data_IF_499930932747
#
_entry.id   IF_499930932747
#
_cell.length_a   1.000
_cell.length_b   1.000
_cell.length_c   1.000
_cell.angle_alpha   90.00
_cell.angle_beta   90.00
_cell.angle_gamma   90.00
#
_symmetry.space_group_name_H-M   'P 1'
#
loop_
_entity.id
_entity.type
_entity.pdbx_description
1 polymer ?
#
# COMPACT_ATOMS: atom_id res chain seq x y z
N UNK A 1 14.77 -14.48 -4.58
CA UNK A 1 13.70 -13.87 -3.51
C UNK A 1 14.48 -13.11 -2.91
N UNK A 2 14.59 -11.32 -2.84
CA UNK A 2 15.05 -10.46 -1.63
C UNK A 2 14.09 -11.05 -0.08
N UNK A 3 15.39 -10.89 0.95
CA UNK A 3 14.66 -11.48 2.30
C UNK A 3 14.05 -10.99 2.39
N UNK A 4 12.87 -10.57 2.99
CA UNK A 4 11.42 -9.94 3.08
C UNK A 4 11.59 -8.95 4.47
N UNK A 5 12.31 -8.25 4.21
CA UNK A 5 12.85 -7.11 5.28
C UNK A 5 11.31 -6.35 5.50
N UNK A 6 11.13 -7.04 6.64
CA UNK A 6 9.74 -6.85 7.61
C UNK A 6 9.79 -5.27 7.99
N UNK A 7 9.33 -4.19 7.47
CA UNK A 7 9.03 -3.14 7.74
C UNK A 7 8.01 -2.84 8.80
N UNK A 8 8.60 -2.98 9.86
CA UNK A 8 7.25 -2.63 11.17
C UNK A 8 6.69 -1.18 11.31
N UNK A 9 5.85 -0.70 11.14
CA UNK A 9 5.36 0.86 11.76
C UNK A 9 4.06 0.81 12.32
N UNK A 10 3.92 1.06 13.11
CA UNK A 10 2.52 1.03 14.62
C UNK A 10 1.76 1.92 14.36
N UNK A 11 1.11 2.53 13.49
CA UNK A 11 -0.08 3.91 13.43
C UNK A 11 -1.13 4.32 14.53
N UNK A 12 -1.02 2.49 14.89
CA UNK A 12 -2.16 2.89 15.91
C UNK A 12 -1.95 2.89 17.48
N UNK A 13 -0.66 2.78 17.35
CA UNK A 13 -0.20 3.32 19.04
C UNK A 13 0.90 4.28 18.92
N UNK A 14 1.59 4.22 17.53
CA UNK A 14 2.45 5.72 17.39
C UNK A 14 1.54 6.90 16.96
N UNK A 15 1.43 7.94 17.86
CA UNK A 15 0.55 8.89 17.56
C UNK A 15 1.75 10.36 17.11
N UNK A 16 2.93 10.28 17.41
CA UNK A 16 3.72 10.94 17.64
C UNK A 16 4.00 11.87 15.73
N UNK A 17 3.65 10.84 15.09
CA UNK A 17 3.90 11.27 13.30
C UNK A 17 3.06 12.52 13.29
N UNK A 18 1.84 12.81 13.58
CA UNK A 18 1.46 14.24 13.56
C UNK A 18 1.60 15.36 13.80
N UNK A 19 2.87 15.36 15.08
CA UNK A 19 3.21 16.83 15.95
C UNK A 19 4.09 17.48 14.38
N UNK A 20 3.92 18.62 15.05
CA UNK A 20 4.31 19.73 13.84
C UNK A 20 5.58 19.65 13.41
N UNK A 21 6.03 19.75 12.36
CA UNK A 21 7.49 19.96 12.30
C UNK A 21 8.57 18.23 12.15
N UNK A 22 7.13 17.58 12.67
CA UNK A 22 8.11 15.45 12.46
C UNK A 22 7.72 15.37 10.47
N UNK A 23 6.71 15.27 10.33
CA UNK A 23 6.48 15.01 9.05
C UNK A 23 7.10 15.65 8.07
N UNK A 24 7.73 16.87 8.21
CA UNK A 24 8.27 18.20 7.42
C UNK A 24 10.01 17.82 7.56
N UNK A 25 10.26 17.37 8.65
CA UNK A 25 11.81 16.61 9.34
C UNK A 25 11.79 15.38 8.51
N UNK A 26 11.03 14.64 8.50
CA UNK A 26 10.91 12.95 7.81
C UNK A 26 11.65 13.31 6.02
N UNK A 27 10.46 14.09 5.32
CA UNK A 27 10.93 14.74 4.55
C UNK A 27 11.79 15.13 3.84
N UNK A 28 12.57 15.81 4.62
CA UNK A 28 14.06 16.70 4.78
C UNK A 28 14.85 15.46 4.42
N UNK A 29 14.82 14.46 5.50
CA UNK A 29 15.99 13.33 4.84
C UNK A 29 15.48 12.81 4.31
N UNK A 30 14.58 12.44 3.66
CA UNK A 30 14.53 11.56 2.90
C UNK A 30 14.66 12.38 1.14
N UNK A 31 14.83 13.67 1.05
CA UNK A 31 15.18 14.72 0.12
C UNK A 31 16.77 14.27 0.13
N UNK A 32 17.22 14.11 1.10
CA UNK A 32 18.80 14.09 1.55
C UNK A 32 19.71 13.04 0.74
N UNK A 33 18.52 11.61 1.31
CA UNK A 33 19.01 10.77 0.79
C UNK A 33 18.84 10.44 -0.66
N UNK A 34 17.98 10.67 -1.05
CA UNK A 34 17.42 11.18 -2.66
C UNK A 34 18.71 11.82 -3.08
N UNK A 35 19.08 12.92 -3.15
CA UNK A 35 19.61 13.41 -3.53
C UNK A 35 21.33 12.90 -3.96
N UNK A 36 21.74 12.16 -2.53
CA UNK A 36 22.54 11.55 -2.27
C UNK A 36 22.78 10.05 -3.00
N UNK A 37 21.63 9.30 -3.48
CA UNK A 37 21.15 8.38 -4.01
C UNK A 37 20.40 8.66 -4.87
N UNK A 38 20.39 9.05 -6.16
CA UNK A 38 19.19 9.17 -7.56
C UNK A 38 19.09 7.91 -7.58
N UNK A 39 17.80 7.64 -8.00
CA UNK A 39 17.24 6.51 -8.16
C UNK A 39 17.80 6.07 -9.80
N UNK A 40 18.69 4.69 -9.61
CA UNK A 40 18.70 4.13 -11.22
C UNK A 40 18.48 3.58 -11.77
N UNK A 41 17.31 2.57 -11.23
CA UNK A 41 15.82 1.43 -11.68
C UNK A 41 14.48 2.62 -11.06
N UNK A 42 14.35 2.31 -12.65
CA UNK A 42 13.20 2.68 -12.76
C UNK A 42 12.03 1.86 -11.96
N UNK A 43 11.27 2.37 -10.92
CA UNK A 43 10.42 1.21 -10.66
C UNK A 43 9.12 0.78 -11.12
N UNK A 44 9.02 1.71 -12.02
CA UNK A 44 7.67 1.01 -13.42
C UNK A 44 8.14 0.39 -14.09
N UNK A 45 9.67 0.53 -14.40
CA UNK A 45 10.10 -0.96 -15.49
C UNK A 45 9.37 -2.51 -15.96
N UNK A 46 8.83 -2.81 -14.40
CA UNK A 46 8.31 -4.30 -14.62
C UNK A 46 6.54 -4.11 -14.78
N UNK A 47 6.11 -2.88 -15.48
CA UNK A 47 4.64 -2.64 -15.64
C UNK A 47 4.60 -1.95 -17.44
N UNK A 48 3.47 -2.97 -17.71
CA UNK A 48 3.71 -2.58 -19.69
C UNK A 48 3.46 -0.64 -19.25
N UNK A 49 4.17 0.02 -20.16
CA UNK A 49 3.66 1.29 -20.31
C UNK A 49 2.22 1.57 -20.65
N UNK A 50 1.30 2.36 -20.16
CA UNK A 50 0.19 2.88 -20.00
C UNK A 50 -0.10 2.73 -21.66
N UNK A 51 -0.90 2.32 -22.43
CA UNK A 51 -1.12 2.43 -23.70
C UNK A 51 -1.89 3.85 -23.34
N UNK A 52 -1.50 4.71 -24.57
CA UNK A 52 -2.38 5.57 -24.70
C UNK A 52 -3.49 5.87 -25.30
N UNK A 53 -3.49 4.90 -26.38
CA UNK A 53 -4.25 4.74 -27.67
C UNK A 53 -5.44 3.65 -27.57
N UNK A 54 -5.70 2.84 -26.63
CA UNK A 54 -5.94 1.76 -26.52
C UNK A 54 -8.13 2.45 -26.45
N UNK A 55 -8.42 3.97 -26.58
CA UNK A 55 -9.43 4.65 -26.62
C UNK A 55 -9.25 5.00 -27.66
N UNK A 56 -8.28 5.60 -28.49
CA UNK A 56 -8.24 5.83 -29.74
C UNK A 56 -9.16 5.72 -30.87
N UNK A 57 -10.38 6.47 -30.81
CA UNK A 57 -11.11 6.23 -32.54
C UNK A 57 -10.46 6.46 -33.69
N UNK A 58 -10.37 6.57 -34.39
CA UNK A 58 -10.14 6.67 -35.95
C UNK A 58 -11.06 8.48 -35.89
N UNK A 59 -12.19 8.96 -35.47
CA UNK A 59 -12.52 9.82 -35.65
C UNK A 59 -11.82 10.63 -34.48
N UNK A 60 -11.46 10.48 -33.31
CA UNK A 60 -10.28 11.12 -32.32
C UNK A 60 -9.12 11.42 -32.65
N UNK A 61 -8.60 10.51 -33.42
CA UNK A 61 -7.29 10.50 -34.26
C UNK A 61 -7.19 11.69 -35.61
N UNK A 62 -8.17 11.70 -36.11
CA UNK A 62 -8.37 13.04 -37.14
C UNK A 62 -8.73 14.30 -36.20
N UNK A 63 -9.39 14.17 -35.61
CA UNK A 63 -9.93 15.10 -34.57
C UNK A 63 -8.91 15.84 -34.07
N UNK A 64 -7.85 15.03 -33.40
CA UNK A 64 -6.25 15.45 -32.83
C UNK A 64 -5.47 15.89 -33.78
N UNK A 65 -5.59 15.16 -35.56
CA UNK A 65 -4.80 16.17 -36.57
C UNK A 65 -4.96 17.22 -36.64
N UNK A 66 -6.88 17.40 -37.09
CA UNK A 66 -7.32 18.57 -37.20
C UNK A 66 -6.74 19.75 -36.71
N UNK A 67 -7.48 19.53 -35.16
CA UNK A 67 -6.75 20.39 -33.85
C UNK A 67 -5.13 20.99 -34.26
N UNK A 68 -4.41 20.10 -34.50
CA UNK A 68 -2.59 19.68 -34.96
C UNK A 68 -2.35 20.97 -35.66
N UNK A 69 -3.04 20.69 -36.76
CA UNK A 69 -3.05 22.00 -38.05
C UNK A 69 -4.08 22.91 -38.30
N UNK A 70 -4.54 23.26 -36.57
CA UNK A 70 -5.08 24.25 -36.21
C UNK A 70 -6.21 24.67 -37.63
N UNK A 71 -6.95 23.70 -38.22
CA UNK A 71 -7.63 23.89 -38.98
C UNK A 71 -8.98 24.12 -38.66
N UNK A 72 -10.23 25.20 -38.93
CA UNK A 72 -11.42 25.39 -38.37
C UNK A 72 -12.34 23.69 -38.20
N UNK A 73 -12.91 23.98 -37.48
CA UNK A 73 -14.19 22.86 -37.46
C UNK A 73 -14.86 22.87 -38.69
N UNK A 74 -15.59 22.28 -39.54
CA UNK A 74 -16.41 22.53 -40.33
C UNK A 74 -18.14 22.55 -40.19
N UNK A 75 -18.71 23.51 -40.28
CA UNK A 75 -19.36 23.94 -39.80
C UNK A 75 -20.79 23.14 -40.39
N UNK A 76 -21.85 22.60 -39.24
CA UNK A 76 -23.02 22.05 -39.64
C UNK A 76 -23.74 22.33 -40.60
N UNK A 77 -23.75 21.58 -41.56
CA UNK A 77 -24.80 22.57 -42.34
C UNK A 77 -26.46 22.43 -42.30
N UNK A 78 -27.50 23.30 -41.77
CA UNK A 78 -28.99 23.21 -41.40
C UNK A 78 -29.45 23.58 -43.15
N UNK A 79 -29.08 23.57 -44.05
CA UNK A 79 -29.93 23.59 -45.26
C UNK A 79 -30.07 22.29 -45.73
N UNK A 80 -30.02 21.04 -45.12
CA UNK A 80 -30.58 20.16 -45.42
C UNK A 80 -32.13 19.75 -44.65
N UNK A 81 -32.23 20.69 -43.98
CA UNK A 81 -33.08 20.95 -42.85
C UNK A 81 -34.41 21.94 -42.87
N UNK A 82 -33.51 22.86 -43.65
CA UNK A 82 -34.88 23.97 -44.22
C UNK A 82 -34.83 23.72 -45.62
N UNK A 83 -36.40 24.34 -46.22
CA UNK A 83 -36.55 24.25 -47.52
C UNK A 83 -35.92 25.67 -48.37
N UNK A 84 -35.33 25.85 -48.16
CA UNK A 84 -34.53 27.03 -49.00
C UNK A 84 -35.06 27.18 -50.23
N UNK A 85 -35.78 28.32 -51.27
CA UNK A 85 -35.37 28.63 -52.68
C UNK A 85 -34.60 28.60 -53.23
N UNK A 86 -33.79 28.15 -54.49
CA UNK A 86 -32.79 27.84 -55.04
C UNK A 86 -32.21 29.47 -55.11
N UNK A 87 -30.81 29.70 -55.01
CA UNK A 87 -30.18 30.89 -54.77
C UNK A 87 -30.73 31.71 -56.04
N UNK A 88 -30.90 33.06 -55.42
CA UNK A 88 -31.28 34.26 -56.41
C UNK A 88 -30.53 34.23 -57.99
N UNK A 89 -29.74 34.15 -58.05
CA UNK A 89 -28.49 33.98 -58.70
C UNK A 89 -29.00 32.77 -60.11
N UNK A 90 -29.49 32.28 -59.33
CA UNK A 90 -29.51 30.43 -60.07
C UNK A 90 -31.31 29.90 -60.11
N UNK A 91 -31.91 30.78 -60.29
CA UNK A 91 -33.30 30.60 -60.49
C UNK A 91 -33.46 30.62 -62.01
N UNK A 92 -32.93 30.61 -63.23
CA UNK A 92 -32.75 30.31 -64.23
C UNK A 92 -32.21 28.46 -64.35
N UNK A 93 -31.33 28.11 -63.57
CA UNK A 93 -30.39 27.00 -63.90
C UNK A 93 -31.85 25.76 -63.23
N UNK A 94 -32.24 24.94 -64.25
CA UNK A 94 -32.90 23.61 -64.22
C UNK A 94 -32.17 22.89 -62.98
N UNK A 95 -30.97 22.51 -62.64
CA UNK A 95 -30.73 22.11 -61.83
C UNK A 95 -30.84 22.29 -60.38
N UNK A 96 -30.20 23.82 -60.35
CA UNK A 96 -30.40 24.24 -58.90
C UNK A 96 -31.99 23.82 -58.55
N UNK A 97 -33.14 23.97 -59.21
CA UNK A 97 -34.51 23.72 -59.02
C UNK A 97 -34.78 22.40 -58.91
N UNK A 98 -33.81 21.43 -59.42
CA UNK A 98 -33.90 19.90 -59.01
C UNK A 98 -32.94 19.65 -57.95
N UNK A 99 -32.23 20.53 -57.29
CA UNK A 99 -31.90 20.16 -56.15
C UNK A 99 -32.76 20.88 -55.48
N UNK A 100 -32.86 22.09 -55.13
CA UNK A 100 -34.35 22.55 -54.27
C UNK A 100 -35.39 20.83 -53.72
N UNK A 101 -36.32 20.45 -55.19
CA UNK A 101 -37.02 19.54 -55.59
C UNK A 101 -36.36 18.52 -54.54
N UNK A 102 -35.07 17.83 -55.04
CA UNK A 102 -34.72 16.69 -54.12
C UNK A 102 -34.86 16.46 -52.61
N UNK A 103 -33.87 18.29 -52.21
CA UNK A 103 -34.15 18.71 -50.25
C UNK A 103 -36.06 18.24 -50.05
N UNK A 104 -36.64 18.73 -50.42
CA UNK A 104 -37.89 18.84 -50.25
C UNK A 104 -38.39 17.24 -50.32
N UNK A 105 -38.40 16.63 -51.34
CA UNK A 105 -39.13 14.94 -51.27
C UNK A 105 -38.36 14.46 -50.11
N UNK A 106 -36.60 14.71 -49.97
CA UNK A 106 -36.19 13.82 -48.68
C UNK A 106 -36.63 14.62 -47.18
N UNK A 107 -37.11 15.68 -47.27
CA UNK A 107 -37.68 15.87 -46.02
C UNK A 107 -39.15 15.18 -45.84
N UNK A 108 -39.95 15.19 -46.79
CA UNK A 108 -41.14 14.99 -46.94
C UNK A 108 -41.33 13.31 -46.07
N UNK A 109 -40.29 12.50 -46.96
CA UNK A 109 -39.44 11.17 -46.23
C UNK A 109 -39.25 11.56 -44.88
N UNK A 110 -38.52 12.54 -44.41
CA UNK A 110 -37.96 12.46 -43.30
C UNK A 110 -39.12 12.69 -41.92
N UNK A 111 -40.33 13.28 -42.57
CA UNK A 111 -41.33 13.90 -41.87
C UNK A 111 -42.52 12.95 -41.20
N UNK A 112 -42.27 11.69 -42.48
CA UNK A 112 -43.33 10.44 -42.30
C UNK A 112 -43.01 9.64 -41.82
N UNK A 113 -41.23 9.41 -41.31
CA UNK A 113 -40.55 8.50 -40.68
C UNK A 113 -40.87 9.17 -39.23
N UNK A 114 -40.43 10.55 -38.99
CA UNK A 114 -40.57 11.67 -37.75
C UNK A 114 -42.00 10.74 -37.18
N UNK A 115 -43.23 10.66 -38.10
CA UNK A 115 -44.45 10.43 -37.32
C UNK A 115 -44.85 8.96 -37.20
N UNK A 116 -44.10 8.34 -38.24
CA UNK A 116 -43.93 6.87 -37.80
C UNK A 116 -42.97 6.31 -36.25
N UNK A 117 -42.12 6.97 -36.10
CA UNK A 117 -41.33 7.44 -34.79
C UNK A 117 -41.91 7.64 -33.26
N UNK A 118 -42.79 8.98 -33.58
CA UNK A 118 -43.65 9.53 -32.57
C UNK A 118 -44.66 8.92 -32.06
N UNK A 119 -45.23 7.73 -33.13
CA UNK A 119 -46.37 6.62 -33.14
C UNK A 119 -45.61 5.55 -32.51
N UNK A 120 -44.77 5.05 -32.58
CA UNK A 120 -44.00 4.00 -31.68
C UNK A 120 -43.69 4.67 -30.31
N UNK A 121 -43.20 5.88 -30.49
CA UNK A 121 -42.95 6.05 -29.18
C UNK A 121 -43.96 6.42 -27.95
N UNK A 122 -45.04 6.71 -28.94
CA UNK A 122 -46.29 6.87 -28.11
C UNK A 122 -46.80 5.69 -27.55
N UNK A 123 -46.90 4.14 -27.91
CA UNK A 123 -47.47 2.75 -27.73
C UNK A 123 -46.49 2.69 -26.86
N UNK A 124 -45.05 2.69 -27.06
CA UNK A 124 -44.37 1.73 -26.01
C UNK A 124 -43.18 2.88 -25.22
N UNK A 125 -42.80 3.82 -25.44
CA UNK A 125 -42.60 4.31 -24.51
C UNK A 125 -42.22 4.97 -23.45
N UNK A 126 -43.65 4.60 -22.93
CA UNK A 126 -43.75 4.59 -21.37
C UNK A 126 -43.43 3.50 -21.05
N UNK A 127 -43.50 2.56 -20.78
CA UNK A 127 -43.36 0.99 -20.72
C UNK A 127 -41.74 0.86 -20.82
N UNK A 128 -41.27 1.02 -22.01
CA UNK A 128 -39.65 0.71 -22.10
C UNK A 128 -39.19 1.58 -21.20
N UNK A 129 -39.68 3.06 -20.89
CA UNK A 129 -38.59 3.91 -19.72
C UNK A 129 -39.05 2.98 -18.21
N UNK A 130 -40.03 2.64 -18.09
CA UNK A 130 -40.18 2.09 -16.76
C UNK A 130 -39.27 0.73 -17.07
N UNK A 131 -39.45 0.25 -17.38
CA UNK A 131 -38.26 -1.27 -17.53
C UNK A 131 -36.96 -0.85 -17.54
N UNK A 132 -36.33 -0.06 -18.40
CA UNK A 132 -35.41 0.40 -18.13
C UNK A 132 -35.03 0.99 -16.94
N UNK A 133 -35.67 1.83 -16.33
CA UNK A 133 -35.35 2.53 -14.63
C UNK A 133 -35.85 0.64 -13.77
N UNK A 134 -36.29 -0.18 -14.07
CA UNK A 134 -36.27 -0.96 -13.45
C UNK A 134 -34.39 -1.62 -13.15
N UNK A 135 -34.15 -1.83 -14.28
CA UNK A 135 -33.05 -2.45 -14.61
C UNK A 135 -31.58 -1.49 -14.35
N UNK A 136 -31.75 0.09 -14.42
CA UNK A 136 -31.42 0.89 -13.44
C UNK A 136 -31.08 1.01 -12.16
N UNK A 137 -32.78 0.81 -11.54
CA UNK A 137 -32.64 0.74 -9.80
C UNK A 137 -31.84 -0.48 -9.48
N UNK A 138 -32.09 -1.24 -10.22
CA UNK A 138 -31.44 -3.04 -10.09
C UNK A 138 -29.73 -2.70 -9.81
N UNK A 139 -29.11 -1.96 -11.27
CA UNK A 139 -27.46 -1.70 -10.71
C UNK A 139 -27.26 -1.04 -9.77
N UNK A 140 -27.91 -0.13 -9.24
CA UNK A 140 -27.53 0.91 -8.72
C UNK A 140 -27.74 0.21 -7.33
N UNK A 141 -28.61 -0.56 -7.01
CA UNK A 141 -28.80 -1.45 -5.80
C UNK A 141 -27.52 -2.58 -5.46
N UNK A 142 -27.22 -3.21 -6.84
CA UNK A 142 -25.72 -4.12 -6.63
C UNK A 142 -24.23 -3.46 -6.51
N UNK A 143 -24.21 -2.32 -6.83
CA UNK A 143 -23.22 -1.06 -6.62
C UNK A 143 -23.27 -0.41 -5.29
N UNK A 144 -24.26 0.34 -4.66
CA UNK A 144 -24.78 0.22 -3.07
C UNK A 144 -23.94 -0.93 -2.06
N UNK A 145 -24.64 -2.25 -2.27
CA UNK A 145 -23.90 -3.26 -2.13
C UNK A 145 -23.12 -3.66 -2.17
N UNK A 146 -21.81 -3.66 -3.28
CA UNK A 146 -20.44 -3.85 -3.36
C UNK A 146 -19.98 -2.32 -2.46
N UNK A 147 -20.09 -1.44 -2.77
CA UNK A 147 -19.58 -0.83 -1.42
C UNK A 147 -19.66 -0.37 -0.23
N UNK A 148 -21.40 -1.29 0.65
CA UNK A 148 -21.10 -1.31 1.81
C UNK A 148 -20.39 -2.66 1.98
N UNK A 149 -20.38 -3.78 1.35
CA UNK A 149 -19.25 -5.21 1.65
C UNK A 149 -18.15 -4.76 1.70
N UNK A 150 -17.49 -3.78 0.40
CA UNK A 150 -15.69 -3.50 0.72
C UNK A 150 -15.55 -2.46 1.57
N UNK A 151 -16.43 -1.82 2.43
CA UNK A 151 -16.38 -0.85 3.98
C UNK A 151 -16.49 -1.65 4.84
N UNK A 152 -17.24 -2.74 4.69
CA UNK A 152 -17.08 -4.15 5.86
C UNK A 152 -15.70 -4.77 5.80
N UNK A 153 -15.03 -4.84 4.70
CA UNK A 153 -13.87 -5.63 4.52
C UNK A 153 -13.05 -4.48 4.86
N UNK A 154 -12.46 -3.40 4.49
CA UNK A 154 -11.81 -2.63 5.57
C UNK A 154 -11.82 -2.30 6.21
N UNK A 155 -13.18 -2.25 7.14
CA UNK A 155 -13.28 -2.42 8.29
C UNK A 155 -13.15 -3.36 9.63
N UNK A 156 -13.16 -4.10 8.86
CA UNK A 156 -12.58 -5.41 9.72
C UNK A 156 -11.14 -6.08 9.74
N UNK A 157 -10.43 -5.16 8.21
CA UNK A 157 -9.05 -5.27 7.98
C UNK A 157 -8.28 -4.22 9.15
N UNK A 158 -8.84 -3.08 9.09
CA UNK A 158 -8.59 -2.16 10.37
C UNK A 158 -8.76 -2.44 11.27
N UNK A 159 -9.40 -3.68 11.81
CA UNK A 159 -9.83 -3.73 13.10
C UNK A 159 -9.07 -4.78 13.33
N UNK A 160 -8.47 -5.56 12.82
CA UNK A 160 -7.52 -6.84 12.88
C UNK A 160 -6.09 -6.03 13.19
N UNK A 161 -5.44 -4.99 12.36
CA UNK A 161 -4.44 -4.03 12.13
C UNK A 161 -4.88 -3.70 13.71
N UNK A 162 -5.69 -2.76 14.15
CA UNK A 162 -5.47 -2.36 15.26
C UNK A 162 -5.13 -3.40 16.72
N UNK A 163 -6.36 -4.43 16.62
CA UNK A 163 -6.19 -5.07 17.18
C UNK A 163 -4.72 -5.96 17.50
N UNK A 164 -3.66 -6.01 16.67
CA UNK A 164 -2.88 -6.51 16.24
C UNK A 164 -1.76 -5.70 16.65
N UNK A 165 -1.79 -4.35 16.38
CA UNK A 165 -0.94 -3.12 16.71
C UNK A 165 -0.89 -2.83 18.31
N UNK A 166 -2.30 -3.17 18.80
CA UNK A 166 -2.36 -2.08 20.33
C UNK A 166 -1.54 -3.82 21.03
N UNK A 167 -2.01 -4.89 20.59
CA UNK A 167 -1.14 -6.23 21.39
C UNK A 167 0.14 -5.72 21.25
N UNK A 168 0.93 -5.92 20.61
CA UNK A 168 2.01 -4.90 20.08
C UNK A 168 2.64 -4.15 20.90
N UNK A 169 1.81 -3.18 20.95
CA UNK A 169 1.97 -1.31 22.31
C UNK A 169 2.07 -2.16 23.55
N UNK A 170 0.91 -2.84 24.07
CA UNK A 170 1.58 -3.54 25.17
C UNK A 170 2.57 -4.08 25.60
N UNK A 171 3.20 -5.33 24.83
CA UNK A 171 4.59 -5.36 24.79
C UNK A 171 5.46 -4.94 24.98
N UNK A 172 5.53 -3.63 24.09
CA UNK A 172 6.85 -2.82 23.71
C UNK A 172 6.77 -2.36 24.79
N UNK A 173 5.67 -1.14 25.79
CA UNK A 173 5.63 -0.69 26.72
C UNK A 173 5.88 -1.66 28.05
N UNK A 174 5.82 -2.67 28.46
CA UNK A 174 5.90 -3.91 29.30
C UNK A 174 7.39 -4.11 29.25
N UNK A 175 8.23 -4.48 27.79
CA UNK A 175 9.47 -4.48 27.43
C UNK A 175 10.48 -3.12 27.88
N UNK A 176 10.19 -1.69 27.45
CA UNK A 176 10.44 -0.49 28.09
C UNK A 176 10.48 -0.44 29.41
N UNK A 177 9.71 -0.65 30.02
CA UNK A 177 9.19 -0.10 31.60
C UNK A 177 10.33 -1.45 32.45
N UNK A 178 10.97 -2.90 32.06
CA UNK A 178 11.58 -3.75 31.93
C UNK A 178 13.36 -3.19 31.78
N UNK A 179 13.15 -2.69 31.24
CA UNK A 179 14.28 -1.84 30.35
C UNK A 179 14.98 -1.18 31.81
N UNK A 180 14.06 -0.48 31.55
CA UNK A 180 14.10 1.09 32.56
C UNK A 180 14.53 0.60 34.02
N UNK A 181 14.02 -0.45 34.65
CA UNK A 181 14.17 -1.00 35.78
C UNK A 181 15.46 -1.51 35.66
N UNK A 182 16.10 -2.33 34.74
CA UNK A 182 17.52 -3.36 34.72
C UNK A 182 18.39 -2.34 34.22
N UNK A 183 18.49 -0.73 33.54
CA UNK A 183 18.97 -0.16 33.35
C UNK A 183 19.63 0.58 35.39
N UNK A 184 17.76 1.16 35.69
CA UNK A 184 18.01 1.75 36.94
C UNK A 184 18.53 1.08 38.08
N UNK A 185 18.42 -0.45 37.65
CA UNK A 185 19.00 -1.60 39.22
C UNK A 185 20.60 -1.66 38.96
N UNK A 186 21.09 -1.77 37.39
CA UNK A 186 22.69 -1.76 37.39
C UNK A 186 23.37 -0.82 37.79
N UNK A 187 22.90 0.36 38.04
CA UNK A 187 23.31 1.83 37.96
C UNK A 187 23.09 2.08 39.77
N UNK A 188 21.98 1.64 40.59
CA UNK A 188 22.01 1.62 41.85
C UNK A 188 23.17 0.35 42.03
N UNK A 189 23.35 -0.61 41.60
CA UNK A 189 24.70 -1.88 42.25
C UNK A 189 25.66 -0.80 42.24
N UNK A 190 26.10 -0.40 40.79
CA UNK A 190 27.25 0.11 40.61
C UNK A 190 27.69 1.54 41.50
N UNK A 191 27.04 1.77 41.90
CA UNK A 191 26.87 3.16 42.95
C UNK A 191 26.85 2.25 44.08
N UNK A 192 26.70 1.63 45.03
CA UNK A 192 26.74 0.74 45.76
C UNK A 192 28.40 0.27 45.94
N UNK A 193 28.56 -0.05 44.88
CA UNK A 193 29.91 -0.67 44.15
C UNK A 193 30.86 0.24 44.54
N UNK A 194 30.96 1.36 43.77
CA UNK A 194 31.44 2.31 44.26
C UNK A 194 31.57 2.77 45.60
N UNK A 195 30.76 3.02 46.34
CA UNK A 195 30.76 3.11 47.49
C UNK A 195 31.28 2.25 48.95
N UNK A 196 31.12 1.19 48.64
CA UNK A 196 31.97 -0.19 49.06
C UNK A 196 33.05 -0.22 48.81
N UNK A 197 33.91 0.10 47.50
CA UNK A 197 35.11 0.40 47.00
C UNK A 197 35.90 1.18 47.89
N UNK A 198 35.25 2.41 48.49
CA UNK A 198 35.60 3.35 48.93
C UNK A 198 36.21 3.56 50.60
N UNK A 199 34.81 2.39 50.77
CA UNK A 199 35.16 2.20 52.14
C UNK A 199 35.76 0.71 52.76
N UNK A 200 36.39 0.22 51.82
CA UNK A 200 37.17 -0.85 51.53
C UNK A 200 38.72 -0.88 51.81
N UNK A 201 38.76 0.88 50.62
CA UNK A 201 39.59 1.28 50.50
C UNK A 201 40.64 1.92 51.81
N UNK A 202 39.77 2.66 52.68
CA UNK A 202 39.76 3.35 54.34
C UNK A 202 39.80 2.52 55.34
N UNK A 203 39.48 1.20 55.06
CA UNK A 203 39.75 0.03 56.04
C UNK A 203 41.02 -0.31 55.88
N UNK A 204 41.68 -0.62 54.46
CA UNK A 204 42.73 -0.75 53.90
C UNK A 204 43.89 -0.16 54.26
N UNK A 205 43.61 1.33 54.25
CA UNK A 205 44.44 2.33 55.18
C UNK A 205 45.11 2.38 56.39
N UNK A 206 43.55 2.28 56.72
CA UNK A 206 43.21 2.32 58.38
C UNK A 206 44.34 0.56 59.13
N UNK A 207 44.21 -0.21 58.31
CA UNK A 207 44.83 -1.45 58.51
C UNK A 207 46.82 -1.22 58.21
N UNK A 208 46.76 -0.50 57.46
CA UNK A 208 48.05 0.32 57.17
C UNK A 208 49.06 0.53 58.45
N UNK A 209 48.17 1.76 58.53
CA UNK A 209 48.46 2.61 59.62
C UNK A 209 48.52 1.72 60.89
N UNK A 210 47.89 0.88 61.40
CA UNK A 210 48.25 0.32 62.61
C UNK A 210 48.89 -0.94 62.22
N UNK A 211 49.95 -1.32 61.32
CA UNK A 211 50.73 -2.68 61.39
C UNK A 211 52.15 -1.41 61.27
N UNK A 212 52.60 -1.73 62.09
CA UNK A 212 54.90 -1.28 62.53
C UNK A 212 54.85 -1.76 61.76
N UNK A 213 56.11 -0.87 61.31
CA UNK A 213 57.02 -1.65 60.20
C UNK A 213 57.58 -2.81 60.95
N UNK A 214 57.74 -4.06 61.00
CA UNK A 214 58.59 -5.32 61.01
C UNK A 214 59.04 -5.52 59.72
N UNK A 215 60.55 -5.25 59.28
CA UNK A 215 61.34 -5.71 58.30
C UNK A 215 61.62 -6.53 59.12
N UNK A 216 61.28 -8.12 58.28
CA UNK A 216 62.18 -9.09 58.44
C UNK A 216 61.92 -9.65 57.21
N UNK A 217 63.13 -10.66 56.63
CA UNK A 217 62.86 -10.79 55.04
C UNK A 217 63.37 -12.17 54.98
N UNK A 218 62.99 -12.98 53.94
CA UNK A 218 63.46 -14.21 53.53
C UNK A 218 62.73 -15.47 53.76
N UNK A 219 62.07 -16.86 53.24
CA UNK A 219 62.20 -16.82 51.42
C UNK A 219 60.85 -17.61 50.94
N UNK A 220 61.02 -17.87 50.43
CA UNK A 220 60.13 -18.58 48.62
C UNK A 220 59.66 -20.18 49.51
N UNK A 221 58.99 -21.08 49.71
CA UNK A 221 58.64 -22.09 49.18
C UNK A 221 57.20 -22.22 48.30
N UNK A 222 57.53 -22.90 47.52
CA UNK A 222 56.59 -23.16 46.05
C UNK A 222 55.77 -24.22 46.68
N UNK A 223 54.72 -24.43 46.83
CA UNK A 223 53.22 -24.96 46.89
C UNK A 223 52.36 -25.24 45.59
N UNK A 224 53.34 -25.84 44.18
CA UNK A 224 52.14 -26.43 43.69
C UNK A 224 51.53 -27.67 43.42
N UNK A 225 49.76 -27.76 43.33
CA UNK A 225 48.98 -28.61 42.71
C UNK A 225 47.86 -27.87 42.57
N UNK A 226 47.25 -27.68 41.18
CA UNK A 226 47.90 -28.83 39.94
C UNK A 226 46.78 -30.22 39.85
N UNK A 227 45.70 -29.47 39.38
CA UNK A 227 44.83 -30.16 38.15
C UNK A 227 44.04 -29.14 37.44
N UNK A 228 44.32 -29.19 36.50
CA UNK A 228 43.16 -29.27 35.28
C UNK A 228 42.76 -29.97 34.24
N UNK A 229 41.62 -29.60 33.57
CA UNK A 229 41.36 -31.04 32.70
C UNK A 229 40.98 -32.16 33.37
N UNK A 230 39.99 -32.62 32.44
CA UNK A 230 39.72 -33.25 31.15
C UNK A 230 37.88 -33.06 31.23
N UNK A 231 37.70 -32.78 30.14
CA UNK A 231 36.42 -33.71 29.57
C UNK A 231 36.00 -35.04 30.11
N UNK A 232 34.89 -35.48 30.33
CA UNK A 232 34.12 -36.43 29.29
C UNK A 232 32.82 -37.16 29.62
N UNK A 233 31.49 -36.79 29.51
CA UNK A 233 30.43 -37.61 29.03
C UNK A 233 29.53 -38.38 30.13
N UNK A 234 28.25 -37.68 30.00
CA UNK A 234 27.55 -38.63 30.05
C UNK A 234 26.97 -39.66 31.36
N UNK A 235 25.51 -39.83 31.52
CA UNK A 235 24.98 -41.04 32.43
C UNK A 235 23.22 -40.46 33.33
N UNK A 236 22.47 -40.29 32.83
CA UNK A 236 21.33 -41.15 32.30
C UNK A 236 20.10 -41.45 33.58
N UNK A 237 19.25 -41.66 34.03
CA UNK A 237 18.22 -42.48 33.85
C UNK A 237 16.67 -41.80 34.76
N UNK A 238 15.60 -42.09 34.11
CA UNK A 238 15.12 -43.15 32.90
C UNK A 238 13.68 -42.96 32.93
N UNK A 239 12.83 -43.77 32.23
CA UNK A 239 11.68 -43.83 32.16
C UNK A 239 10.75 -43.33 30.86
N UNK A 240 9.95 -43.46 30.21
CA UNK A 240 9.60 -44.23 29.39
C UNK A 240 8.61 -43.88 28.22
N UNK A 241 8.55 -44.97 26.91
CA UNK A 241 8.70 -46.23 26.26
C UNK A 241 8.89 -46.00 24.99
N UNK A 242 8.87 -47.24 24.33
CA UNK A 242 8.64 -47.98 22.93
C UNK A 242 7.81 -46.94 21.83
N UNK A 243 7.34 -47.70 20.78
CA UNK A 243 8.10 -48.48 19.75
C UNK A 243 8.54 -47.93 18.53
N UNK A 244 9.29 -48.45 17.45
CA UNK A 244 9.40 -48.64 16.14
C UNK A 244 8.75 -48.44 15.07
N UNK A 245 8.59 -48.15 13.63
CA UNK A 245 8.63 -48.93 12.56
C UNK A 245 9.02 -47.87 11.50
N UNK A 246 9.74 -48.36 10.48
CA UNK A 246 9.82 -48.60 9.00
C UNK A 246 9.18 -47.40 8.12
N UNK A 247 10.19 -46.71 7.79
CA UNK A 247 9.24 -45.48 6.53
C UNK A 247 8.72 -46.30 5.11
N UNK A 248 7.76 -45.87 4.16
CA UNK A 248 7.19 -46.40 2.90
C UNK A 248 7.08 -45.12 2.09
N UNK A 249 7.80 -44.98 1.10
CA UNK A 249 7.44 -43.78 -0.09
C UNK A 249 6.04 -44.01 -0.17
N UNK A 250 4.94 -43.21 -0.56
CA UNK A 250 4.68 -43.28 -2.04
C UNK A 250 3.07 -41.42 -1.68
N UNK A 251 3.65 -41.29 -2.87
CA UNK A 251 2.64 -40.23 -3.77
C UNK A 251 1.22 -41.03 -3.71
N UNK A 252 0.01 -40.43 -3.63
CA UNK A 252 -0.27 -39.52 -5.50
C UNK A 252 -1.47 -38.69 -5.06
N UNK A 253 -1.42 -37.36 -5.99
CA UNK A 253 -2.24 -36.81 -6.59
C UNK A 253 -3.43 -36.23 -6.32
N UNK A 254 -3.84 -35.05 -6.96
CA UNK A 254 -5.26 -34.54 -7.12
C UNK A 254 -6.34 -35.74 -7.96
N UNK A 255 -7.46 -35.29 -7.04
CA UNK A 255 -8.42 -34.71 -8.32
C UNK A 255 -9.66 -34.74 -7.61
N UNK A 256 -10.38 -33.35 -7.06
CA UNK A 256 -11.65 -33.54 -6.99
C UNK A 256 -11.57 -31.71 -7.02
#
# INVERSE_FOLDING_TARGET
>A
MADEVIVDALPYIDHGYDDVGVRESAMAMVEEECRRYRPTKNYLDHLPLPTSTPFETPLMINEFERIQNRLPMETLSMKRYELPPPPSGKLSEVSAWQESIENSMAQLEHQWVRSLNLELMLDYGTEAWKSYLEVFTAMQAKAQLQLQQLKKDMQDVNWQRKQAQTQAGEKLRALEAHWVLLVSKNYEIETECVELEKVIKAAREQLEQLTPSSEEHLPQTEHINGHATRADSNGTNSNDVDDAAAGNEDEPTNDA
#
